data_IF_780540819967
#
_entry.id   IF_780540819967
#
_cell.length_a   1.000
_cell.length_b   1.000
_cell.length_c   1.000
_cell.angle_alpha   90.00
_cell.angle_beta   90.00
_cell.angle_gamma   90.00
#
_symmetry.space_group_name_H-M   'P 1'
#
loop_
_entity.id
_entity.type
_entity.pdbx_description
1 polymer ?
#
# COMPACT_ATOMS: atom_id res chain seq x y z
N UNK A 1 -7.31 1.01 22.75
CA UNK A 1 -7.60 1.65 21.46
C UNK A 1 -7.09 1.91 20.87
N UNK A 2 -6.87 1.87 19.30
CA UNK A 2 -5.34 1.66 18.57
C UNK A 2 -5.74 2.20 17.33
N UNK A 3 -5.23 3.76 17.27
CA UNK A 3 -5.27 4.26 15.76
C UNK A 3 -5.05 3.74 14.56
N UNK A 4 -5.49 3.92 13.50
CA UNK A 4 -5.05 3.77 12.15
C UNK A 4 -5.25 4.83 10.99
N UNK A 5 -4.47 4.59 10.22
CA UNK A 5 -4.15 5.68 8.98
C UNK A 5 -3.36 5.33 7.84
N UNK A 6 -3.44 6.10 6.80
CA UNK A 6 -3.28 5.79 5.27
C UNK A 6 -1.84 7.07 5.06
N UNK A 7 -1.13 6.82 3.86
CA UNK A 7 -0.88 8.03 2.95
C UNK A 7 -1.91 9.01 3.01
N UNK A 8 -1.37 10.25 2.97
CA UNK A 8 -2.41 11.45 2.75
C UNK A 8 -2.90 11.42 1.32
N UNK A 9 -1.95 10.42 0.28
CA UNK A 9 -2.34 10.75 -1.17
C UNK A 9 -2.28 9.32 -1.59
N UNK A 10 -2.60 9.12 -2.32
CA UNK A 10 -2.49 7.73 -3.15
C UNK A 10 -3.42 6.72 -3.40
N UNK A 11 -3.31 5.45 -3.62
CA UNK A 11 -4.27 4.79 -4.33
C UNK A 11 -4.97 4.41 -2.77
N UNK A 12 -4.55 3.76 -2.05
CA UNK A 12 -4.95 3.48 -0.46
C UNK A 12 -5.95 4.07 -0.12
N UNK A 13 -5.44 5.28 0.10
CA UNK A 13 -6.61 6.92 1.07
C UNK A 13 -7.56 6.64 -0.32
N UNK A 14 -7.95 6.46 -1.66
CA UNK A 14 -8.56 6.80 -2.34
C UNK A 14 -9.67 5.22 -2.18
N UNK A 15 -8.84 4.03 -2.05
CA UNK A 15 -9.91 2.97 -1.68
C UNK A 15 -10.87 3.01 -0.88
N UNK A 16 -9.93 3.16 0.13
CA UNK A 16 -11.38 3.44 1.82
C UNK A 16 -12.10 4.38 1.52
N UNK A 17 -12.29 5.76 0.90
CA UNK A 17 -12.45 6.65 0.16
C UNK A 17 -13.73 6.22 -0.61
N UNK A 18 -13.69 5.30 -1.47
CA UNK A 18 -14.57 4.85 -2.72
C UNK A 18 -14.96 3.31 -2.37
N UNK A 19 -14.86 2.67 -1.28
CA UNK A 19 -15.29 1.57 -1.02
C UNK A 19 -16.74 1.64 -0.75
N UNK A 20 -17.32 0.81 -1.08
CA UNK A 20 -18.86 0.25 -0.58
C UNK A 20 -18.99 -0.98 0.23
N UNK A 21 -18.02 -1.07 0.60
CA UNK A 21 -17.83 -2.60 1.92
C UNK A 21 -18.07 -1.85 3.34
N UNK A 22 -18.76 -2.24 3.85
CA UNK A 22 -19.44 -1.51 5.43
C UNK A 22 -18.48 -1.35 6.27
N UNK A 23 -17.47 -2.16 6.05
CA UNK A 23 -16.46 -2.34 7.08
C UNK A 23 -15.28 -1.20 6.83
N UNK A 24 -14.99 -1.08 5.53
CA UNK A 24 -14.22 0.03 4.81
C UNK A 24 -14.44 1.17 4.87
N UNK A 25 -16.01 1.51 4.75
CA UNK A 25 -17.31 2.65 4.91
C UNK A 25 -16.60 3.25 6.47
N UNK A 26 -16.94 2.13 6.92
CA UNK A 26 -16.53 2.82 8.38
C UNK A 26 -14.91 3.04 8.91
N UNK A 27 -14.18 2.63 8.49
CA UNK A 27 -12.95 2.71 8.90
C UNK A 27 -12.43 4.08 7.98
N UNK A 28 -12.84 4.31 7.00
CA UNK A 28 -13.19 5.47 6.06
C UNK A 28 -14.01 6.46 7.32
N UNK A 29 -14.70 6.43 7.26
CA UNK A 29 -15.50 7.56 8.42
C UNK A 29 -14.52 7.94 9.84
N UNK A 30 -14.10 7.15 9.89
CA UNK A 30 -13.27 7.44 11.62
C UNK A 30 -12.01 7.87 10.92
N UNK A 31 -11.35 7.53 9.85
CA UNK A 31 -9.75 8.07 9.87
C UNK A 31 -10.30 9.32 9.02
N UNK A 32 -11.41 9.82 8.34
CA UNK A 32 -11.65 11.15 7.84
C UNK A 32 -12.30 12.52 8.94
N UNK A 33 -12.82 11.98 10.43
CA UNK A 33 -12.77 12.50 11.43
C UNK A 33 -11.95 12.34 11.94
N UNK A 34 -10.93 11.90 11.95
CA UNK A 34 -9.81 11.48 13.22
C UNK A 34 -9.10 13.07 13.88
N UNK A 35 -8.92 13.26 14.92
CA UNK A 35 -8.08 14.25 15.28
C UNK A 35 -7.28 13.52 16.66
N UNK A 36 -6.02 13.92 16.66
CA UNK A 36 -5.46 14.16 15.42
C UNK A 36 -4.92 13.77 14.08
N UNK A 37 -4.62 14.13 13.21
CA UNK A 37 -4.77 13.44 11.49
C UNK A 37 -4.04 12.24 11.73
N UNK A 38 -4.85 11.06 11.41
CA UNK A 38 -4.30 10.16 11.28
C UNK A 38 -3.53 9.81 9.67
N UNK A 39 -3.47 10.12 9.11
CA UNK A 39 -2.78 10.96 7.95
C UNK A 39 -1.20 10.94 8.05
N UNK A 40 -0.76 10.27 6.90
CA UNK A 40 0.88 10.82 7.07
C UNK A 40 1.40 11.39 5.65
N UNK A 41 2.30 11.98 5.67
CA UNK A 41 2.71 12.76 4.08
C UNK A 41 3.51 11.91 3.56
N UNK A 42 4.52 10.84 3.95
CA UNK A 42 5.33 9.80 3.62
C UNK A 42 5.09 8.15 3.83
N UNK A 43 5.61 7.52 3.19
CA UNK A 43 5.55 6.45 4.03
C UNK A 43 6.77 5.60 4.53
N UNK A 44 7.61 6.71 4.88
CA UNK A 44 8.69 6.77 6.14
C UNK A 44 8.05 7.29 7.20
N UNK A 45 7.47 8.18 6.96
CA UNK A 45 6.64 8.66 8.24
C UNK A 45 5.92 8.21 8.75
N UNK A 46 4.82 7.25 8.10
CA UNK A 46 4.30 6.16 8.53
C UNK A 46 4.24 4.99 9.40
N UNK A 47 6.02 4.56 9.01
CA UNK A 47 6.59 3.74 9.42
C UNK A 47 7.00 4.23 10.98
N UNK A 48 7.85 5.16 10.70
CA UNK A 48 8.47 5.85 12.10
C UNK A 48 7.36 6.05 13.03
N UNK A 49 6.42 6.48 12.77
CA UNK A 49 4.81 6.58 13.54
C UNK A 49 4.18 5.56 14.19
N UNK A 50 4.17 4.34 13.76
CA UNK A 50 4.02 2.94 14.34
C UNK A 50 5.28 2.55 15.14
N UNK A 51 6.18 2.58 14.65
CA UNK A 51 7.55 2.71 15.83
C UNK A 51 7.68 3.21 17.25
N UNK A 52 7.09 4.76 16.87
CA UNK A 52 7.16 4.87 18.09
C UNK A 52 5.59 5.15 19.35
N UNK A 53 4.40 4.80 18.10
CA UNK A 53 3.37 4.34 18.92
C UNK A 53 3.85 3.26 20.05
N UNK A 54 4.53 2.90 20.02
CA UNK A 54 4.20 1.24 21.19
C UNK A 54 2.93 0.65 20.78
N UNK A 55 2.54 0.15 19.50
CA UNK A 55 1.17 -0.65 19.43
C UNK A 55 0.16 0.66 19.40
N UNK A 56 -0.10 1.42 19.43
CA UNK A 56 -1.04 2.59 19.77
C UNK A 56 -1.33 3.42 17.92
N UNK A 57 -0.70 2.92 17.47
CA UNK A 57 -0.72 3.19 15.44
C UNK A 57 -0.26 1.81 14.83
N UNK A 58 -1.60 1.08 13.96
CA UNK A 58 -1.42 1.03 13.12
C UNK A 58 -1.31 1.65 11.83
N UNK A 59 -0.56 1.39 10.28
CA UNK A 59 -0.30 1.91 9.12
C UNK A 59 -0.60 1.00 8.11
N UNK A 60 -2.04 1.62 7.30
CA UNK A 60 -1.98 0.31 5.66
C UNK A 60 -1.57 1.60 4.85
N UNK A 61 -0.25 0.78 4.44
CA UNK A 61 0.27 0.61 2.89
C UNK A 61 0.26 -0.78 2.58
N UNK A 62 0.97 -0.67 0.95
CA UNK A 62 0.75 -1.69 0.00
C UNK A 62 1.41 -2.75 0.10
N UNK A 63 1.42 -4.53 0.49
CA UNK A 63 1.68 -5.30 0.53
C UNK A 63 3.34 -5.49 0.47
N UNK A 64 3.62 -5.15 -0.79
CA UNK A 64 5.16 -5.09 -0.86
C UNK A 64 6.01 -4.63 0.08
N UNK A 65 5.60 -2.68 0.26
CA UNK A 65 6.28 -2.27 0.81
C UNK A 65 6.44 -2.74 2.53
N UNK A 66 5.43 -3.37 2.87
CA UNK A 66 4.98 -4.28 3.78
C UNK A 66 6.09 -5.14 4.37
N UNK A 67 5.79 -5.94 3.39
CA UNK A 67 7.03 -7.34 3.55
C UNK A 67 8.62 -7.03 3.27
N UNK A 68 8.65 -5.75 2.77
CA UNK A 68 10.01 -5.09 2.34
C UNK A 68 10.38 -4.64 3.58
N UNK A 69 9.60 -3.28 4.37
CA UNK A 69 9.85 -2.69 5.52
C UNK A 69 10.18 -3.92 7.26
N UNK A 70 9.23 -5.25 6.98
CA UNK A 70 9.69 -6.11 7.99
C UNK A 70 11.17 -6.83 7.79
N UNK A 71 11.60 -7.16 6.68
CA UNK A 71 12.62 -7.38 6.52
C UNK A 71 13.89 -6.31 6.91
N UNK A 72 13.68 -5.07 7.17
CA UNK A 72 14.55 -4.46 7.73
C UNK A 72 15.11 -4.34 8.99
N UNK A 73 16.12 -3.63 9.18
CA UNK A 73 16.61 -3.37 10.86
C UNK A 73 15.82 -1.96 11.13
N UNK A 74 15.71 -2.45 12.95
CA UNK A 74 15.85 -3.54 13.80
C UNK A 74 14.44 -4.43 14.03
N UNK A 75 13.65 -4.81 12.81
CA UNK A 75 12.51 -5.98 12.31
C UNK A 75 11.50 -5.38 13.60
N UNK A 76 10.87 -4.24 13.54
CA UNK A 76 10.24 -4.07 14.55
C UNK A 76 8.76 -3.96 14.02
N UNK A 77 8.41 -3.97 13.11
CA UNK A 77 7.36 -3.97 11.77
C UNK A 77 6.82 -5.38 11.80
N UNK A 78 5.61 -5.64 11.45
CA UNK A 78 5.08 -7.14 11.02
C UNK A 78 3.48 -6.74 10.23
N UNK A 79 3.40 -7.48 9.26
CA UNK A 79 2.43 -7.68 8.70
C UNK A 79 1.34 -8.26 9.30
N UNK A 80 0.08 -8.12 8.99
CA UNK A 80 -1.06 -8.98 9.81
C UNK A 80 -2.18 -8.73 9.20
N UNK A 81 -2.58 -10.16 9.26
CA UNK A 81 -4.06 -10.61 8.57
C UNK A 81 -3.39 -10.56 6.76
N UNK A 82 -4.57 -11.01 5.96
CA UNK A 82 -4.24 -10.81 4.61
C UNK A 82 -4.15 -9.75 3.39
N UNK A 83 -4.54 -9.55 2.57
CA UNK A 83 -4.39 -7.92 1.79
C UNK A 83 -5.77 -7.55 1.60
N UNK A 84 -6.22 -6.61 2.02
CA UNK A 84 -7.73 -6.19 1.52
C UNK A 84 -8.07 -6.04 0.04
N UNK A 85 -7.11 -6.03 -0.76
CA UNK A 85 -8.17 -6.21 -2.48
C UNK A 85 -6.44 -7.23 -2.92
N UNK A 86 -7.01 -7.06 -4.13
CA UNK A 86 -5.93 -7.94 -4.95
C UNK A 86 -5.86 -6.47 -5.89
N UNK A 87 -4.09 -6.11 -5.99
CA UNK A 87 -4.02 -4.87 -6.47
C UNK A 87 -2.64 -5.49 -7.37
N UNK A 88 -1.89 -5.30 -8.63
CA UNK A 88 -0.85 -5.15 -9.09
C UNK A 88 0.17 -3.99 -9.92
N UNK A 89 1.12 -3.80 -10.17
CA UNK A 89 2.03 -2.55 -10.81
C UNK A 89 2.43 -2.96 -12.06
N UNK A 90 1.92 -2.01 -13.25
CA UNK A 90 2.15 -2.10 -14.83
C UNK A 90 3.04 -0.96 -14.96
N UNK A 91 3.09 -1.21 -15.98
CA UNK A 91 3.98 -0.47 -16.71
C UNK A 91 3.33 0.76 -17.52
N UNK A 92 3.41 1.99 -17.08
CA UNK A 92 2.49 2.68 -17.50
C UNK A 92 2.94 3.66 -19.13
N UNK A 93 2.32 3.45 -20.15
CA UNK A 93 2.77 4.31 -21.52
C UNK A 93 1.43 5.22 -22.05
N UNK A 94 1.77 6.26 -22.29
CA UNK A 94 0.80 7.15 -22.82
C UNK A 94 0.12 6.96 -24.18
N UNK A 95 -1.32 6.90 -23.90
CA UNK A 95 -2.61 6.74 -24.90
C UNK A 95 -1.92 6.36 -25.87
N UNK A 96 -2.13 5.49 -26.65
CA UNK A 96 -1.93 5.37 -28.19
C UNK A 96 0.09 5.25 -28.83
N UNK A 97 0.92 5.39 -27.68
CA UNK A 97 1.68 4.93 -27.79
C UNK A 97 2.58 3.73 -28.42
N UNK A 98 3.30 3.52 -29.36
CA UNK A 98 3.49 2.75 -30.27
C UNK A 98 4.68 1.77 -29.22
N UNK A 99 5.25 1.94 -27.90
CA UNK A 99 5.71 1.09 -26.97
C UNK A 99 4.66 -0.02 -26.44
N UNK A 100 3.54 -0.03 -26.20
CA UNK A 100 2.59 -0.37 -25.81
C UNK A 100 2.51 -1.77 -25.84
N UNK A 101 2.47 -2.13 -27.02
CA UNK A 101 2.49 -3.65 -27.21
C UNK A 101 4.02 -4.32 -27.33
N UNK A 102 5.06 -3.72 -27.61
CA UNK A 102 6.43 -4.24 -27.29
C UNK A 102 6.63 -4.70 -25.98
N UNK A 103 6.32 -3.50 -24.86
CA UNK A 103 6.36 -3.40 -23.79
C UNK A 103 5.33 -4.35 -23.06
N UNK A 104 4.45 -4.88 -23.65
CA UNK A 104 3.45 -5.42 -22.95
C UNK A 104 3.98 -7.27 -23.39
N UNK A 105 4.39 -7.40 -24.42
CA UNK A 105 4.83 -8.34 -24.85
C UNK A 105 6.23 -8.95 -24.21
N UNK A 106 6.75 -8.09 -24.05
CA UNK A 106 8.76 -8.12 -23.17
C UNK A 106 8.07 -8.64 -21.46
N UNK A 107 6.93 -7.99 -20.73
CA UNK A 107 7.13 -8.17 -19.80
C UNK A 107 6.34 -9.59 -19.00
N UNK A 108 5.47 -9.89 -20.26
CA UNK A 108 4.81 -11.21 -20.35
C UNK A 108 6.02 -12.25 -20.33
N UNK A 109 6.89 -11.83 -21.85
CA UNK A 109 8.38 -13.08 -21.43
C UNK A 109 9.25 -12.89 -20.59
N UNK A 110 9.15 -11.98 -19.96
CA UNK A 110 9.91 -12.09 -18.37
C UNK A 110 8.88 -13.01 -17.24
N UNK A 111 7.82 -12.86 -17.31
CA UNK A 111 7.51 -13.41 -16.16
C UNK A 111 6.88 -14.59 -16.59
N UNK A 112 6.67 -15.39 -17.74
CA UNK A 112 6.36 -16.56 -18.18
C UNK A 112 8.09 -17.63 -18.49
N UNK A 113 9.11 -16.50 -18.18
CA UNK A 113 10.31 -17.17 -17.82
C UNK A 113 10.98 -17.43 -16.37
N UNK A 114 10.12 -17.01 -15.44
CA UNK A 114 10.12 -16.77 -14.40
C UNK A 114 11.42 -15.58 -13.78
N UNK A 115 11.73 -14.87 -14.73
CA UNK A 115 13.03 -13.82 -14.52
C UNK A 115 12.65 -12.80 -13.56
N UNK A 116 11.10 -12.30 -13.68
CA UNK A 116 10.22 -11.51 -12.30
C UNK A 116 10.50 -11.95 -11.01
N UNK A 117 9.87 -13.59 -10.84
CA UNK A 117 9.90 -14.52 -9.68
C UNK A 117 11.36 -14.14 -8.86
N UNK A 118 12.43 -14.02 -9.59
CA UNK A 118 13.61 -14.09 -9.13
C UNK A 118 14.67 -13.00 -8.95
N UNK A 119 13.92 -11.75 -9.30
CA UNK A 119 14.51 -10.49 -8.98
C UNK A 119 14.07 -10.04 -7.73
#
# INVERSE_FOLDING_TARGET
EIAYGTLDSGSTKEFFRRSKIALFDKMWTYMKSAEPSVFVKTTAEGVMRVRKSKGKYAYLLESTMNEYIEQRKPCDTMKVGGNLDSKGYGIATPKGSSLRTPVNLAVLKLSEQGTLDKL
#
